data_IF_473513886132
#
_entry.id   IF_473513886132
#
_cell.length_a   1.000
_cell.length_b   1.000
_cell.length_c   1.000
_cell.angle_alpha   90.00
_cell.angle_beta   90.00
_cell.angle_gamma   90.00
#
_symmetry.space_group_name_H-M   'P 1'
#
loop_
_entity.id
_entity.type
_entity.pdbx_description
1 polymer ?
#
# COMPACT_ATOMS: atom_id res chain seq x y z
N UNK A 1 9.42 -17.88 1.10
CA UNK A 1 8.59 -17.41 1.69
C UNK A 1 8.47 -16.05 2.29
N UNK A 2 10.07 -16.15 3.11
CA UNK A 2 10.25 -14.38 4.02
C UNK A 2 10.27 -13.28 2.69
N UNK A 3 11.13 -13.38 1.58
CA UNK A 3 11.24 -12.54 0.83
C UNK A 3 10.18 -11.75 0.34
N UNK A 4 8.68 -12.87 0.54
CA UNK A 4 7.58 -12.37 -0.25
C UNK A 4 7.00 -11.28 0.91
N UNK A 5 7.12 -12.39 2.34
CA UNK A 5 6.50 -11.21 3.12
C UNK A 5 6.60 -10.23 3.35
N UNK A 6 8.44 -10.01 3.44
CA UNK A 6 9.06 -8.90 3.57
C UNK A 6 8.69 -7.50 2.36
N UNK A 7 8.58 -8.30 0.88
CA UNK A 7 8.21 -7.24 0.58
C UNK A 7 7.23 -6.68 0.51
N UNK A 8 6.07 -7.35 1.02
CA UNK A 8 4.75 -6.69 1.30
C UNK A 8 4.63 -5.82 2.45
N UNK A 9 5.25 -6.63 3.57
CA UNK A 9 4.96 -5.73 4.67
C UNK A 9 5.71 -4.57 4.53
N UNK A 10 6.83 -4.49 4.11
CA UNK A 10 7.33 -3.34 4.13
C UNK A 10 6.82 -2.75 2.76
N UNK A 11 6.58 -2.76 1.57
CA UNK A 11 5.72 -2.36 0.50
C UNK A 11 3.97 -1.58 0.83
N UNK A 12 3.97 -2.09 1.71
CA UNK A 12 1.89 -1.93 2.25
C UNK A 12 2.54 -1.42 3.44
N UNK A 13 2.15 0.50 3.42
CA UNK A 13 1.47 1.02 4.57
C UNK A 13 0.43 1.44 5.01
N UNK A 14 0.33 2.10 5.88
CA UNK A 14 -1.46 2.26 6.81
C UNK A 14 -1.44 3.61 5.78
N UNK A 15 -2.71 3.37 5.09
CA UNK A 15 -2.40 4.90 4.07
C UNK A 15 -3.75 5.71 5.29
N UNK A 16 -4.37 4.68 5.86
CA UNK A 16 -5.73 5.29 6.54
C UNK A 16 -5.25 6.06 7.99
N UNK A 17 -4.20 6.05 8.76
CA UNK A 17 -3.32 6.61 9.98
C UNK A 17 -2.73 7.45 9.22
N UNK A 18 -2.00 7.68 7.39
CA UNK A 18 -1.46 8.55 7.40
C UNK A 18 -2.90 9.91 6.59
N UNK A 19 -3.93 9.48 6.29
CA UNK A 19 -5.13 10.03 6.14
C UNK A 19 -5.57 11.02 7.49
N UNK A 20 -5.60 10.08 8.67
CA UNK A 20 -6.23 10.56 9.94
C UNK A 20 -4.71 11.80 10.71
N UNK A 21 -3.21 11.44 10.21
CA UNK A 21 -2.83 12.12 10.90
C UNK A 21 -2.82 13.95 9.58
N UNK A 22 -3.14 13.98 8.81
CA UNK A 22 -3.86 15.13 7.70
C UNK A 22 -4.27 15.97 8.05
N UNK A 23 -5.90 14.73 8.75
CA UNK A 23 -6.75 15.93 8.69
C UNK A 23 -6.63 16.00 10.23
N UNK A 24 -5.67 15.46 11.52
CA UNK A 24 -5.76 16.14 12.78
C UNK A 24 -4.50 16.81 12.78
N UNK A 25 -3.56 17.03 12.28
CA UNK A 25 -2.45 17.74 12.10
C UNK A 25 -2.02 18.89 11.42
N UNK A 26 -2.71 18.32 10.13
CA UNK A 26 -2.67 19.28 9.19
C UNK A 26 -3.41 20.03 8.46
N UNK A 27 -4.31 20.75 9.22
CA UNK A 27 -5.66 21.18 9.10
C UNK A 27 -6.52 20.92 7.73
N UNK A 28 -6.82 19.22 7.47
CA UNK A 28 -6.87 18.68 6.64
C UNK A 28 -6.84 19.09 4.64
N UNK A 29 -5.18 19.53 5.08
CA UNK A 29 -5.36 19.88 3.56
C UNK A 29 -5.21 18.86 2.83
N UNK A 30 -6.60 19.32 1.85
CA UNK A 30 -6.81 18.63 0.36
C UNK A 30 -5.78 18.02 -0.61
N UNK A 31 -4.59 18.57 -0.44
CA UNK A 31 -3.69 18.07 -1.37
C UNK A 31 -2.88 17.18 -0.69
N UNK A 32 -2.50 16.85 0.78
CA UNK A 32 -1.92 15.96 1.26
C UNK A 32 -2.91 14.70 1.63
N UNK A 33 -4.36 15.07 1.92
CA UNK A 33 -5.82 13.97 2.15
C UNK A 33 -5.47 13.16 0.69
N UNK A 34 -5.34 13.61 -0.57
CA UNK A 34 -5.62 13.14 -1.81
C UNK A 34 -4.37 12.35 -2.17
N UNK A 35 -3.34 13.02 -1.97
CA UNK A 35 -1.69 12.21 -2.07
C UNK A 35 -1.78 10.75 -1.18
N UNK A 36 -2.77 10.65 0.20
CA UNK A 36 -2.58 10.15 1.10
C UNK A 36 -3.58 8.53 0.69
N UNK A 37 -5.03 9.32 0.29
CA UNK A 37 -5.95 8.42 -0.28
C UNK A 37 -5.86 7.79 -1.82
N UNK A 38 -4.43 8.88 -2.60
CA UNK A 38 -4.34 7.99 -4.15
C UNK A 38 -3.59 7.10 -3.52
N UNK A 39 -2.42 6.48 -2.61
CA UNK A 39 -1.49 5.51 -2.16
C UNK A 39 -2.14 4.13 -1.21
N UNK A 40 -3.21 4.87 -1.05
CA UNK A 40 -3.94 3.19 -0.76
C UNK A 40 -4.57 2.74 -1.56
N UNK A 41 -5.06 3.68 -2.12
CA UNK A 41 -5.88 2.91 -3.47
C UNK A 41 -4.54 2.25 -4.48
N UNK A 42 -3.63 3.12 -4.60
CA UNK A 42 -2.29 2.13 -5.22
C UNK A 42 -1.71 0.51 -4.57
N UNK A 43 -1.72 0.72 -3.42
CA UNK A 43 -1.28 -0.21 -2.49
C UNK A 43 -2.10 -1.59 -2.58
N UNK A 44 -3.54 -1.23 -3.17
CA UNK A 44 -4.83 -2.64 -4.06
C UNK A 44 -4.46 -2.83 -4.79
N UNK A 45 -4.30 -1.91 -6.01
CA UNK A 45 -4.02 -2.50 -6.92
C UNK A 45 -2.93 -3.37 -7.53
N UNK A 46 -1.62 -2.97 -6.84
CA UNK A 46 -0.05 -3.32 -7.09
C UNK A 46 0.09 -4.40 -5.91
N UNK A 47 -0.44 -4.09 -4.64
CA UNK A 47 -0.37 -5.26 -4.04
C UNK A 47 -1.21 -6.84 -4.34
N UNK A 48 -2.47 -6.62 -4.80
CA UNK A 48 -3.19 -7.60 -6.08
C UNK A 48 -2.27 -8.20 -7.09
N UNK A 49 -1.56 -7.48 -7.84
CA UNK A 49 -0.64 -7.09 -8.88
C UNK A 49 0.52 -8.43 -8.78
N UNK A 50 1.04 -7.76 -8.02
CA UNK A 50 2.24 -8.53 -7.16
C UNK A 50 1.94 -9.98 -6.59
N UNK A 51 0.87 -10.44 -6.02
CA UNK A 51 0.37 -10.95 -5.14
C UNK A 51 -0.03 -12.45 -6.69
N UNK A 52 -0.32 -11.91 -7.10
CA UNK A 52 -1.30 -12.81 -9.09
C UNK A 52 1.15 -13.29 -9.40
N UNK A 53 1.39 -12.72 -9.28
CA UNK A 53 2.61 -12.53 -10.27
C UNK A 53 3.67 -13.65 -9.39
N UNK A 54 3.62 -13.28 -8.08
CA UNK A 54 3.98 -14.51 -6.68
C UNK A 54 3.38 -15.63 -6.91
N UNK A 55 1.69 -15.75 -7.23
CA UNK A 55 1.04 -17.15 -7.24
C UNK A 55 1.90 -17.53 -8.54
N UNK A 56 2.44 -17.06 -9.62
CA UNK A 56 2.81 -17.29 -10.99
C UNK A 56 3.95 -17.81 -11.45
N UNK A 57 4.63 -17.23 -10.29
CA UNK A 57 5.86 -17.90 -10.42
C UNK A 57 6.47 -19.33 -9.34
N UNK A 58 5.71 -19.33 -8.56
CA UNK A 58 5.47 -20.99 -7.81
C UNK A 58 5.01 -21.86 -8.36
N UNK A 59 4.20 -21.32 -9.77
CA UNK A 59 3.96 -22.90 -10.33
C UNK A 59 5.07 -23.02 -11.85
N UNK A 60 5.96 -22.53 -11.66
CA UNK A 60 7.12 -23.07 -11.72
C UNK A 60 7.92 -24.14 -11.49
N UNK A 61 7.80 -25.58 -11.98
CA UNK A 61 8.45 -26.71 -11.11
C UNK A 61 10.25 -26.57 -10.91
#
# INVERSE_FOLDING_TARGET
PDIKATTIEVGMQNSSLAIAIVFSQFNGEAGMALISAFWGTWHIVSGLLLAILFRRWESKP
#
